data_IF_510105882248
#
_entry.id   IF_510105882248
#
_cell.length_a   1.000
_cell.length_b   1.000
_cell.length_c   1.000
_cell.angle_alpha   90.00
_cell.angle_beta   90.00
_cell.angle_gamma   90.00
#
_symmetry.space_group_name_H-M   'P 1'
#
loop_
_entity.id
_entity.type
_entity.pdbx_description
1 polymer ?
#
# COMPACT_ATOMS: atom_id res chain seq x y z
N UNK A 1 -5.83 -1.13 5.13
CA UNK A 1 -4.95 -2.52 5.16
C UNK A 1 -4.62 -2.91 3.55
N UNK A 2 -3.06 -2.93 3.24
CA UNK A 2 -2.78 -3.86 1.83
C UNK A 2 -2.05 -4.99 2.69
N UNK A 3 -2.99 -6.09 2.13
CA UNK A 3 -2.11 -7.89 2.58
C UNK A 3 -0.94 -7.31 1.94
N UNK A 4 -0.14 -8.00 2.74
CA UNK A 4 1.71 -8.45 2.09
C UNK A 4 1.17 -9.56 1.05
N UNK A 5 0.43 -10.15 1.25
CA UNK A 5 -0.16 -11.24 -0.17
C UNK A 5 -0.30 -11.21 -1.09
N UNK A 6 -0.62 -9.48 -1.28
CA UNK A 6 -0.50 -8.73 -2.52
C UNK A 6 0.44 -7.87 -3.53
N UNK A 7 1.24 -7.84 -2.65
CA UNK A 7 2.61 -7.49 -3.22
C UNK A 7 3.61 -8.43 -3.29
N UNK A 8 4.72 -8.12 -4.19
CA UNK A 8 6.04 -8.86 -4.67
C UNK A 8 7.10 -8.48 -3.44
N UNK A 9 6.62 -8.13 -2.13
CA UNK A 9 7.40 -8.31 -0.73
C UNK A 9 7.88 -9.46 -0.57
N UNK A 10 9.36 -10.08 -0.04
CA UNK A 10 10.11 -10.69 -0.24
C UNK A 10 9.73 -11.60 1.05
N UNK A 11 9.44 -12.90 1.06
CA UNK A 11 8.78 -13.98 2.13
C UNK A 11 9.62 -15.03 2.18
N UNK A 12 9.74 -15.70 3.15
CA UNK A 12 10.07 -16.94 3.32
C UNK A 12 8.95 -17.80 3.29
N UNK A 13 9.04 -19.10 2.03
CA UNK A 13 8.24 -20.14 1.49
C UNK A 13 8.21 -21.14 3.23
N UNK A 14 6.97 -21.38 3.52
CA UNK A 14 6.47 -22.15 4.83
C UNK A 14 7.32 -23.39 4.80
N UNK A 15 7.47 -24.02 3.87
CA UNK A 15 8.13 -25.40 3.43
C UNK A 15 8.89 -25.08 2.23
N UNK A 16 10.38 -24.39 2.31
CA UNK A 16 11.01 -24.93 1.43
C UNK A 16 11.63 -26.09 0.80
N UNK A 17 11.76 -26.56 -0.59
CA UNK A 17 12.21 -27.31 -1.12
C UNK A 17 13.50 -27.91 -0.75
N UNK A 18 13.87 -29.61 -1.02
CA UNK A 18 15.85 -29.55 -1.30
C UNK A 18 16.49 -29.03 -1.84
N UNK A 19 16.05 -28.48 -2.68
CA UNK A 19 16.69 -27.85 -4.22
C UNK A 19 16.62 -26.86 -3.96
N UNK A 20 16.16 -25.90 -3.74
CA UNK A 20 15.57 -24.25 -3.36
C UNK A 20 16.53 -24.18 -2.16
N UNK A 21 16.72 -24.80 -0.96
CA UNK A 21 17.67 -25.03 0.15
C UNK A 21 19.40 -25.23 -0.78
N UNK A 22 19.48 -26.06 -1.29
CA UNK A 22 20.71 -26.61 -1.98
C UNK A 22 21.02 -25.21 -2.55
N UNK A 23 20.10 -24.43 -3.72
CA UNK A 23 20.56 -23.19 -4.28
C UNK A 23 20.43 -22.04 -3.74
N UNK A 24 19.68 -21.58 -2.88
CA UNK A 24 19.39 -20.45 -2.38
C UNK A 24 20.09 -20.11 -0.96
N UNK A 25 20.56 -21.34 -0.28
CA UNK A 25 21.03 -21.03 1.23
C UNK A 25 22.30 -21.54 1.71
N UNK A 26 22.65 -22.38 0.40
CA UNK A 26 24.23 -22.51 0.51
C UNK A 26 25.11 -21.70 0.53
N UNK A 27 25.97 -21.81 1.67
CA UNK A 27 27.31 -20.74 1.89
C UNK A 27 28.41 -20.73 0.72
N UNK A 28 28.67 -20.09 0.45
CA UNK A 28 29.90 -19.81 -0.75
C UNK A 28 31.20 -20.04 0.00
N UNK A 29 32.45 -20.73 0.10
CA UNK A 29 33.53 -20.07 0.03
C UNK A 29 34.11 -19.02 1.10
N UNK A 30 33.76 -17.51 0.33
CA UNK A 30 34.24 -16.50 0.40
C UNK A 30 33.49 -15.95 1.63
N UNK A 31 32.08 -16.39 1.76
CA UNK A 31 31.06 -16.05 2.45
C UNK A 31 31.20 -16.56 4.64
N UNK A 32 31.49 -17.76 3.82
CA UNK A 32 32.05 -19.15 5.01
C UNK A 32 33.90 -17.95 6.07
N UNK A 33 34.61 -17.60 4.91
CA UNK A 33 35.84 -17.37 5.28
C UNK A 33 35.26 -15.38 6.33
N UNK A 34 34.61 -14.50 5.35
CA UNK A 34 34.32 -13.60 6.05
C UNK A 34 33.44 -13.93 7.38
N UNK A 35 32.42 -14.54 7.70
CA UNK A 35 31.70 -15.40 9.01
C UNK A 35 32.71 -15.49 9.64
N UNK A 36 33.73 -16.28 9.44
CA UNK A 36 35.12 -16.80 10.45
C UNK A 36 35.96 -15.86 10.13
N UNK A 37 36.16 -14.85 9.97
CA UNK A 37 36.81 -13.77 10.46
C UNK A 37 36.10 -12.60 11.61
N UNK A 38 34.74 -12.86 11.67
CA UNK A 38 33.70 -12.03 12.27
C UNK A 38 33.50 -12.46 13.68
N UNK A 39 33.33 -13.93 13.79
CA UNK A 39 32.48 -14.83 14.60
C UNK A 39 34.12 -15.81 15.01
N UNK A 40 34.03 -15.26 16.48
CA UNK A 40 34.66 -16.78 17.24
C UNK A 40 34.29 -17.52 17.63
N UNK A 41 32.58 -17.72 17.98
CA UNK A 41 31.69 -19.06 18.14
C UNK A 41 31.23 -19.59 17.53
N UNK A 42 30.77 -21.00 17.22
CA UNK A 42 30.28 -21.33 16.62
C UNK A 42 29.03 -21.26 16.35
N UNK A 43 28.11 -20.59 17.94
CA UNK A 43 26.78 -20.22 17.79
C UNK A 43 26.48 -18.34 16.80
N UNK A 44 27.72 -17.71 16.84
CA UNK A 44 28.01 -16.60 16.27
C UNK A 44 28.51 -16.98 15.19
N UNK A 45 28.99 -17.61 14.48
CA UNK A 45 29.14 -17.98 12.88
C UNK A 45 27.87 -18.78 12.50
N UNK A 46 26.93 -19.78 12.94
CA UNK A 46 25.75 -19.94 12.34
C UNK A 46 24.82 -18.76 12.06
N UNK A 47 24.74 -18.09 13.64
CA UNK A 47 23.83 -16.87 13.45
C UNK A 47 24.48 -15.77 12.36
N UNK A 48 25.24 -15.50 12.26
CA UNK A 48 25.83 -14.85 10.90
C UNK A 48 25.28 -15.06 9.34
N UNK A 49 25.95 -16.44 9.57
CA UNK A 49 26.07 -16.99 8.27
C UNK A 49 24.00 -17.03 7.93
N UNK A 50 23.19 -17.48 8.76
CA UNK A 50 21.71 -17.18 8.84
C UNK A 50 21.20 -15.98 8.55
N UNK A 51 21.90 -14.85 9.16
CA UNK A 51 21.36 -13.42 8.74
C UNK A 51 21.90 -13.33 7.62
N UNK A 52 23.07 -13.79 7.02
CA UNK A 52 23.90 -13.35 5.21
C UNK A 52 22.31 -13.91 4.28
N UNK A 53 22.42 -14.84 4.80
CA UNK A 53 21.75 -16.28 3.63
C UNK A 53 20.14 -15.54 3.67
N UNK A 54 19.57 -15.03 5.20
CA UNK A 54 18.01 -14.32 5.27
C UNK A 54 18.45 -13.07 4.62
N UNK A 55 18.88 -12.39 4.79
CA UNK A 55 19.20 -11.07 3.85
C UNK A 55 19.33 -10.80 2.24
N UNK A 56 19.99 -11.91 1.83
CA UNK A 56 20.25 -12.46 0.54
C UNK A 56 18.91 -12.31 -0.49
N UNK A 57 18.13 -13.15 0.62
CA UNK A 57 16.70 -13.87 -0.10
C UNK A 57 15.68 -12.73 0.23
N UNK A 58 15.79 -11.82 1.44
CA UNK A 58 14.52 -11.20 1.46
C UNK A 58 14.76 -9.60 1.13
N UNK A 59 16.53 -9.43 1.32
CA UNK A 59 16.53 -7.78 0.89
C UNK A 59 16.86 -7.28 2.44
N UNK A 60 16.16 -7.56 3.87
CA UNK A 60 15.95 -7.11 4.99
C UNK A 60 16.54 -8.04 6.06
N UNK A 61 16.40 -7.70 7.15
CA UNK A 61 17.20 -8.57 8.51
C UNK A 61 15.87 -8.94 9.41
N UNK A 62 15.24 -10.37 8.96
CA UNK A 62 14.05 -10.89 9.30
C UNK A 62 14.57 -10.92 11.15
N UNK A 63 13.35 -11.15 11.94
CA UNK A 63 13.57 -11.76 13.16
C UNK A 63 14.27 -13.27 13.50
N UNK A 64 15.15 -13.63 14.29
CA UNK A 64 15.77 -14.97 14.09
C UNK A 64 14.86 -15.71 14.43
N UNK A 65 13.80 -15.92 14.77
CA UNK A 65 12.81 -16.76 14.90
C UNK A 65 12.27 -17.17 14.01
N UNK A 66 11.88 -16.20 12.86
CA UNK A 66 10.63 -16.36 11.88
C UNK A 66 11.24 -16.80 10.60
N UNK A 67 13.08 -17.15 10.35
CA UNK A 67 13.63 -17.78 9.84
C UNK A 67 13.12 -19.49 9.71
N UNK A 68 12.85 -20.10 8.93
CA UNK A 68 12.22 -21.24 8.87
C UNK A 68 13.70 -22.37 9.86
N UNK A 69 12.47 -23.49 10.26
CA UNK A 69 13.95 -24.48 10.84
C UNK A 69 14.05 -25.48 9.64
N UNK A 70 14.05 -25.62 8.56
CA UNK A 70 14.71 -26.46 7.25
C UNK A 70 15.87 -25.63 7.20
N UNK A 71 15.82 -24.25 6.65
CA UNK A 71 16.85 -23.12 6.35
C UNK A 71 18.06 -23.69 7.57
N UNK A 72 17.93 -23.14 8.69
CA UNK A 72 18.94 -23.46 9.90
C UNK A 72 19.07 -24.89 9.66
N UNK A 73 18.60 -25.71 9.79
CA UNK A 73 18.83 -27.04 9.66
C UNK A 73 19.71 -27.65 8.27
N UNK A 74 19.37 -27.05 7.26
CA UNK A 74 20.42 -27.05 6.02
C UNK A 74 21.55 -26.92 6.24
N UNK A 75 21.64 -25.04 7.20
CA UNK A 75 23.17 -24.53 7.32
C UNK A 75 23.65 -24.97 8.18
N UNK A 76 23.11 -25.84 9.16
CA UNK A 76 23.61 -26.41 10.00
C UNK A 76 24.50 -27.44 9.45
N UNK A 77 24.25 -28.40 8.67
CA UNK A 77 24.61 -29.89 7.58
C UNK A 77 25.53 -28.55 6.45
N UNK A 78 25.40 -28.02 5.56
CA UNK A 78 26.42 -27.30 5.41
C UNK A 78 27.73 -26.63 6.24
N UNK A 79 28.00 -26.12 7.59
CA UNK A 79 28.51 -25.78 7.94
C UNK A 79 29.25 -27.45 8.90
N UNK A 80 28.88 -28.22 9.13
CA UNK A 80 29.06 -29.32 10.18
C UNK A 80 29.28 -29.10 11.25
N UNK A 81 27.83 -27.89 11.84
CA UNK A 81 27.67 -27.65 13.34
C UNK A 81 27.24 -29.03 13.99
N UNK A 82 26.80 -28.91 14.99
CA UNK A 82 26.42 -29.73 16.11
C UNK A 82 24.68 -29.09 15.97
N UNK A 83 23.57 -30.12 16.26
CA UNK A 83 22.14 -29.64 16.53
C UNK A 83 21.45 -28.57 17.32
N UNK A 84 22.60 -28.71 18.48
CA UNK A 84 22.63 -27.75 19.92
C UNK A 84 22.67 -26.47 19.42
N UNK A 85 23.74 -26.05 18.77
CA UNK A 85 23.95 -24.73 18.38
C UNK A 85 22.82 -23.85 18.10
N UNK A 86 22.57 -22.99 18.51
CA UNK A 86 21.71 -21.60 18.58
C UNK A 86 22.24 -21.11 17.38
N UNK A 87 21.46 -20.46 16.54
CA UNK A 87 20.89 -19.46 15.55
C UNK A 87 20.80 -18.14 15.88
N UNK A 88 20.94 -17.83 17.00
CA UNK A 88 20.32 -16.29 17.59
C UNK A 88 21.26 -15.54 18.13
N UNK A 89 21.94 -14.79 17.58
CA UNK A 89 22.59 -13.73 17.87
C UNK A 89 22.40 -12.73 19.05
N UNK A 90 23.27 -12.36 20.12
CA UNK A 90 22.81 -11.02 21.21
C UNK A 90 22.63 -10.11 20.39
N UNK A 91 21.99 -8.98 20.77
CA UNK A 91 21.55 -7.74 20.28
C UNK A 91 22.98 -7.33 19.87
N UNK A 92 23.92 -7.07 20.46
CA UNK A 92 25.35 -6.54 20.26
C UNK A 92 25.78 -7.17 19.14
N UNK A 93 26.02 -8.31 19.05
CA UNK A 93 26.43 -9.14 17.90
C UNK A 93 25.38 -8.72 16.63
N UNK A 94 23.73 -8.83 16.48
CA UNK A 94 23.57 -8.41 15.93
C UNK A 94 23.80 -7.10 15.21
N UNK A 95 23.97 -6.00 15.13
CA UNK A 95 23.95 -4.50 14.86
C UNK A 95 25.71 -4.91 14.21
N UNK A 96 26.36 -5.25 15.00
CA UNK A 96 27.66 -5.31 14.08
C UNK A 96 27.60 -6.39 13.12
N UNK A 97 27.07 -7.49 12.96
CA UNK A 97 27.04 -8.25 11.72
C UNK A 97 25.70 -8.14 10.55
N UNK A 98 25.03 -6.97 11.40
CA UNK A 98 23.86 -6.12 10.21
C UNK A 98 25.17 -5.07 9.40
N UNK A 99 25.78 -4.24 9.99
CA UNK A 99 26.92 -3.54 9.39
C UNK A 99 27.65 -4.27 8.20
N UNK A 100 28.61 -5.52 9.18
CA UNK A 100 28.97 -6.41 8.15
C UNK A 100 28.51 -6.52 6.87
N UNK A 101 27.23 -7.30 7.10
CA UNK A 101 26.92 -7.81 5.72
C UNK A 101 26.30 -6.82 5.10
N UNK A 102 26.08 -5.81 5.35
CA UNK A 102 25.70 -4.33 4.60
C UNK A 102 27.25 -4.13 3.77
N UNK A 103 27.91 -3.66 4.45
CA UNK A 103 29.28 -3.44 3.96
C UNK A 103 29.92 -4.40 2.69
N UNK A 104 29.48 -6.06 3.16
CA UNK A 104 30.16 -7.06 2.26
C UNK A 104 28.73 -7.19 1.29
N UNK A 105 27.57 -6.63 1.16
CA UNK A 105 26.51 -6.80 0.06
C UNK A 105 26.72 -5.69 -0.74
N UNK A 106 27.16 -4.52 -0.31
CA UNK A 106 26.98 -2.95 -0.78
C UNK A 106 25.89 -2.49 -0.72
N UNK A 107 25.14 -2.64 0.23
CA UNK A 107 23.42 -2.28 0.56
C UNK A 107 23.91 -0.84 1.38
N UNK A 108 22.71 0.36 1.07
CA UNK A 108 22.45 1.31 1.90
C UNK A 108 21.30 0.56 3.00
N UNK A 109 21.64 1.08 4.38
CA UNK A 109 20.48 0.87 5.29
C UNK A 109 19.39 1.66 4.95
N UNK A 110 18.14 1.79 4.81
CA UNK A 110 16.90 2.57 4.81
C UNK A 110 16.86 3.51 5.61
N UNK A 111 17.14 4.76 4.91
CA UNK A 111 17.22 5.66 6.19
C UNK A 111 16.37 7.03 5.80
N UNK A 112 16.51 8.07 5.91
CA UNK A 112 15.61 9.61 5.71
C UNK A 112 16.01 9.84 4.04
N UNK A 113 17.08 9.57 3.35
CA UNK A 113 17.09 9.74 2.03
C UNK A 113 16.49 8.94 1.37
N UNK A 114 16.97 7.51 1.50
CA UNK A 114 15.74 6.44 1.00
C UNK A 114 14.75 6.52 1.41
N UNK A 115 14.11 6.93 2.46
CA UNK A 115 12.38 7.83 2.60
C UNK A 115 11.93 8.76 1.79
N UNK A 116 13.00 9.69 1.63
CA UNK A 116 12.49 10.64 0.60
C UNK A 116 12.58 10.38 -1.15
N UNK A 117 13.26 9.66 -1.29
CA UNK A 117 13.10 9.04 -2.92
C UNK A 117 11.90 8.29 -2.86
N UNK A 118 11.92 7.06 -1.83
CA UNK A 118 10.35 6.52 -2.34
C UNK A 118 9.20 7.48 -1.85
N UNK A 119 9.12 8.71 -1.26
CA UNK A 119 8.22 9.40 -0.96
C UNK A 119 7.89 10.14 -2.65
N UNK A 120 8.85 10.61 -3.61
CA UNK A 120 8.45 11.25 -4.28
C UNK A 120 8.39 10.71 -5.37
N UNK A 121 8.80 9.38 -5.34
CA UNK A 121 9.02 8.21 -6.87
C UNK A 121 7.08 7.70 -6.40
N UNK A 122 6.52 7.58 -5.36
CA UNK A 122 5.05 7.36 -4.76
C UNK A 122 4.27 8.18 -5.39
N UNK A 123 4.78 9.47 -4.82
CA UNK A 123 3.81 10.78 -5.20
C UNK A 123 3.62 10.79 -6.98
N UNK A 124 4.54 10.83 -7.29
CA UNK A 124 4.23 10.76 -8.69
C UNK A 124 3.18 9.88 -9.55
N UNK A 125 3.65 8.17 -9.23
CA UNK A 125 3.21 7.02 -9.28
C UNK A 125 1.72 7.26 -8.92
N UNK A 126 1.36 7.60 -7.89
CA UNK A 126 -0.44 7.97 -7.39
C UNK A 126 -1.03 8.59 -8.40
N UNK A 127 -0.75 9.95 -8.88
CA UNK A 127 -1.48 10.18 -10.14
C UNK A 127 -1.81 9.20 -11.30
N UNK A 128 -1.15 8.11 -11.41
CA UNK A 128 -1.34 7.16 -12.55
C UNK A 128 -2.03 6.12 -11.80
N UNK A 129 -1.60 5.12 -10.78
CA UNK A 129 -1.75 4.39 -10.24
C UNK A 129 -2.64 4.79 -9.08
N UNK A 130 -3.70 3.98 -8.55
CA UNK A 130 -4.40 4.09 -7.65
C UNK A 130 -4.32 2.83 -6.24
N UNK A 131 -3.99 1.31 -6.97
CA UNK A 131 -3.69 0.18 -6.04
C UNK A 131 -2.97 0.57 -5.29
N UNK A 132 -3.10 0.09 -3.79
CA UNK A 132 -1.27 0.59 -2.96
C UNK A 132 -0.79 -0.84 -3.73
N UNK A 133 -0.72 -1.92 -3.76
CA UNK A 133 -0.40 -3.02 -4.02
C UNK A 133 1.15 -2.43 -5.01
N UNK A 134 0.07 -2.13 -6.03
CA UNK A 134 1.50 -1.63 -7.05
C UNK A 134 2.26 -0.30 -6.76
N UNK A 135 1.77 0.43 -5.64
CA UNK A 135 2.20 1.60 -5.59
C UNK A 135 3.82 1.13 -4.42
N UNK A 136 3.50 0.04 -3.48
CA UNK A 136 4.09 -1.03 -2.54
C UNK A 136 5.52 -1.55 -3.84
N UNK A 137 4.79 -2.44 -5.17
CA UNK A 137 6.03 -3.05 -5.42
C UNK A 137 6.53 -2.03 -6.32
N UNK A 138 6.03 -0.37 -6.79
CA UNK A 138 7.23 0.09 -7.53
C UNK A 138 7.98 0.70 -6.14
N UNK A 139 8.18 0.93 -5.17
CA UNK A 139 8.85 1.33 -4.37
C UNK A 139 9.88 0.11 -4.02
N UNK A 140 9.35 -1.20 -3.49
CA UNK A 140 9.97 -2.34 -3.82
C UNK A 140 11.35 -2.39 -4.79
N UNK A 141 10.59 -2.35 -6.03
CA UNK A 141 11.87 -1.83 -7.14
C UNK A 141 12.39 -1.15 -7.19
N UNK A 142 11.98 0.39 -6.78
CA UNK A 142 13.24 0.93 -6.43
C UNK A 142 14.50 1.15 -5.46
N UNK A 143 13.96 0.46 -4.49
CA UNK A 143 14.78 0.29 -3.26
C UNK A 143 15.81 -0.55 -3.65
N UNK A 144 15.44 -1.62 -4.39
CA UNK A 144 16.40 -2.88 -4.99
C UNK A 144 17.19 -2.27 -6.54
N UNK A 145 16.55 -1.24 -6.92
CA UNK A 145 17.96 -1.10 -7.52
C UNK A 145 18.73 -0.22 -7.33
N UNK A 146 18.57 0.72 -6.28
CA UNK A 146 19.00 2.14 -5.34
C UNK A 146 20.04 1.31 -4.54
N UNK A 147 19.98 -0.51 -4.49
CA UNK A 147 20.91 -1.10 -3.36
C UNK A 147 20.20 -0.74 -2.04
N UNK A 148 18.96 -0.39 -1.25
CA UNK A 148 19.02 -0.09 -0.23
C UNK A 148 18.49 -1.21 0.55
N UNK A 149 18.50 -1.28 1.67
CA UNK A 149 17.75 -2.42 2.78
C UNK A 149 16.40 -2.19 2.75
N UNK A 150 15.55 -3.58 2.81
CA UNK A 150 13.71 -3.01 2.53
C UNK A 150 13.39 -2.53 3.99
N UNK A 151 12.64 -1.52 4.76
CA UNK A 151 12.04 -1.41 5.45
C UNK A 151 11.21 -2.25 5.53
N UNK A 152 10.61 -2.32 6.95
CA UNK A 152 9.34 -3.64 7.24
C UNK A 152 8.05 -3.20 6.49
N UNK A 153 7.46 -4.26 6.33
CA UNK A 153 5.92 -3.79 5.11
C UNK A 153 5.02 -2.76 5.94
N UNK A 154 4.82 -2.88 7.41
CA UNK A 154 4.30 -1.49 7.98
C UNK A 154 4.92 -0.44 8.18
N UNK A 155 6.10 -0.46 8.05
CA UNK A 155 6.41 1.17 7.38
C UNK A 155 6.10 1.87 5.76
N UNK A 156 6.34 0.94 5.18
CA UNK A 156 6.27 1.34 3.54
C UNK A 156 4.76 1.64 3.63
N UNK A 157 3.59 0.42 4.03
CA UNK A 157 2.37 0.84 4.16
C UNK A 157 2.16 1.70 4.16
N UNK A 158 2.34 2.55 5.97
CA UNK A 158 2.07 3.81 6.24
C UNK A 158 2.66 4.79 5.62
N UNK A 159 3.97 5.06 4.84
CA UNK A 159 4.23 6.12 4.11
C UNK A 159 3.34 5.93 2.64
N UNK A 160 3.26 5.08 1.95
CA UNK A 160 2.66 4.55 0.58
C UNK A 160 0.81 5.35 1.16
N UNK A 161 0.27 4.63 2.13
CA UNK A 161 -1.27 5.42 2.72
C UNK A 161 -0.94 7.09 3.32
N UNK A 162 -0.06 7.47 3.75
CA UNK A 162 -0.05 8.41 4.00
C UNK A 162 0.31 9.68 2.50
N UNK A 163 1.23 8.89 1.63
CA UNK A 163 1.02 9.71 0.46
C UNK A 163 -0.07 10.10 -0.09
N UNK A 164 -0.63 8.72 -0.54
CA UNK A 164 -1.66 8.60 -1.05
C UNK A 164 -2.91 9.44 -0.46
N UNK A 165 -3.28 9.69 0.72
CA UNK A 165 -4.29 10.21 1.02
C UNK A 165 -3.68 11.65 0.82
N UNK A 166 -2.14 12.41 1.07
CA UNK A 166 -1.91 13.69 0.55
C UNK A 166 -2.22 14.11 -0.90
N UNK A 167 -2.31 13.50 -1.74
CA UNK A 167 -2.27 13.32 -3.02
C UNK A 167 -3.64 13.26 -3.47
N UNK A 168 -4.60 12.17 -3.34
CA UNK A 168 -5.76 12.44 -2.69
C UNK A 168 -6.59 13.72 -1.99
N UNK A 169 -5.99 14.02 -1.44
CA UNK A 169 -6.91 15.03 -0.97
C UNK A 169 -6.15 16.56 -1.52
N UNK A 170 -5.29 16.92 -2.11
CA UNK A 170 -5.03 17.83 -2.77
C UNK A 170 -5.86 17.94 -4.19
N UNK A 171 -5.88 16.65 -4.82
CA UNK A 171 -6.82 16.84 -6.13
C UNK A 171 -8.11 16.89 -5.50
N UNK A 172 -8.89 16.51 -4.33
CA UNK A 172 -10.16 17.09 -3.71
C UNK A 172 -10.41 18.52 -3.96
N UNK A 173 -9.07 19.46 -3.35
CA UNK A 173 -8.93 20.54 -3.02
C UNK A 173 -9.12 21.33 -4.01
N UNK A 174 -8.73 20.88 -5.58
CA UNK A 174 -8.29 21.07 -6.83
C UNK A 174 -9.15 20.99 -7.61
N UNK A 175 -10.58 20.35 -7.10
CA UNK A 175 -11.66 20.81 -7.32
C UNK A 175 -12.82 21.13 -6.87
N UNK A 176 -12.65 21.55 -5.80
CA UNK A 176 -13.29 22.28 -4.57
C UNK A 176 -13.20 23.59 -5.12
N UNK A 177 -12.05 23.97 -5.09
CA UNK A 177 -11.80 25.80 -6.27
C UNK A 177 -12.29 25.76 -7.39
N UNK A 178 -12.69 24.72 -7.99
CA UNK A 178 -13.21 24.66 -9.42
C UNK A 178 -14.91 24.85 -9.13
N UNK A 179 -14.99 24.49 -8.06
CA UNK A 179 -16.67 25.06 -7.90
C UNK A 179 -16.93 26.07 -7.26
N UNK A 180 -17.96 26.64 -8.22
CA UNK A 180 -18.80 27.71 -7.74
C UNK A 180 -19.80 27.70 -6.01
N UNK A 181 -19.77 28.79 -5.15
CA UNK A 181 -20.29 28.42 -3.90
C UNK A 181 -21.77 28.09 -4.34
N UNK A 182 -22.52 28.36 -5.30
CA UNK A 182 -24.00 27.70 -5.61
C UNK A 182 -23.84 26.29 -6.05
N UNK A 183 -22.70 25.45 -6.48
CA UNK A 183 -22.10 24.25 -7.02
C UNK A 183 -22.29 23.58 -5.09
N UNK A 184 -21.75 24.53 -4.74
CA UNK A 184 -21.07 23.74 -3.37
C UNK A 184 -22.35 23.46 -2.79
N UNK A 185 -22.94 24.44 -2.79
CA UNK A 185 -24.29 24.18 -1.89
C UNK A 185 -25.07 22.99 -2.30
N UNK A 186 -25.13 23.11 -3.81
CA UNK A 186 -25.84 22.31 -4.03
C UNK A 186 -25.43 20.90 -3.94
N UNK A 187 -24.17 20.33 -3.96
CA UNK A 187 -23.82 19.12 -3.46
C UNK A 187 -24.07 19.07 -1.91
N UNK A 188 -23.64 19.93 -1.36
CA UNK A 188 -24.45 19.61 0.44
C UNK A 188 -25.22 19.02 0.12
N UNK A 189 -26.28 19.85 -0.32
CA UNK A 189 -27.75 19.30 -0.35
C UNK A 189 -28.47 17.49 -0.93
N UNK A 190 -27.58 17.60 -1.76
CA UNK A 190 -27.63 16.28 -2.07
C UNK A 190 -27.64 15.12 -1.44
N UNK A 191 -26.34 15.37 0.25
CA UNK A 191 -25.74 14.37 0.82
C UNK A 191 -26.62 14.36 2.05
N UNK A 192 -27.76 15.54 2.53
CA UNK A 192 -28.29 15.64 3.89
C UNK A 192 -29.44 14.29 3.74
N UNK A 193 -28.89 13.20 5.02
CA UNK A 193 -30.23 12.61 4.65
C UNK A 193 -31.44 13.24 5.72
N UNK A 194 -32.57 13.12 5.14
CA UNK A 194 -33.73 13.61 5.64
C UNK A 194 -34.32 12.60 5.94
N UNK A 195 -34.46 12.27 7.53
CA UNK A 195 -35.44 11.16 8.41
C UNK A 195 -36.92 11.42 8.10
N UNK A 196 -37.47 12.09 7.41
CA UNK A 196 -38.69 12.40 6.85
C UNK A 196 -38.87 11.78 6.17
N UNK A 197 -39.93 11.12 6.07
CA UNK A 197 -40.96 9.84 4.87
C UNK A 197 -41.27 11.05 3.50
N UNK A 198 -41.54 12.33 3.80
CA UNK A 198 -42.27 13.39 3.18
C UNK A 198 -40.95 14.49 2.22
N UNK A 199 -39.98 14.65 2.80
CA UNK A 199 -38.38 15.24 1.77
C UNK A 199 -38.29 14.58 0.68
N UNK A 200 -38.93 14.00 -0.07
CA UNK A 200 -38.26 13.46 -1.91
C UNK A 200 -36.89 14.24 -2.59
N UNK A 201 -37.23 15.12 -2.18
CA UNK A 201 -35.64 15.73 -2.45
C UNK A 201 -34.29 15.36 -2.12
N UNK A 202 -34.08 14.56 -3.05
CA UNK A 202 -32.21 14.93 -3.15
C UNK A 202 -31.24 13.82 -2.16
N UNK A 203 -32.23 12.83 -2.07
CA UNK A 203 -31.32 11.62 -1.22
C UNK A 203 -30.50 10.63 -1.78
N UNK A 204 -29.00 10.78 -2.25
CA UNK A 204 -28.31 9.76 -3.05
C UNK A 204 -28.45 8.49 -2.94
N UNK A 205 -29.30 8.20 -2.08
CA UNK A 205 -29.75 6.62 -1.89
C UNK A 205 -30.74 6.14 -2.72
N UNK A 206 -31.45 7.12 -3.12
CA UNK A 206 -32.56 6.84 -4.49
C UNK A 206 -32.35 6.61 -5.82
N UNK A 207 -31.03 7.52 -5.88
CA UNK A 207 -29.96 7.55 -7.19
C UNK A 207 -29.17 5.56 -7.32
N UNK A 208 -28.86 4.99 -6.36
CA UNK A 208 -29.04 3.77 -6.22
C UNK A 208 -29.66 2.61 -6.46
N UNK A 209 -31.25 2.84 -6.37
CA UNK A 209 -31.83 1.97 -6.63
C UNK A 209 -32.38 1.94 -7.64
N UNK A 210 -33.31 0.86 -8.38
CA UNK A 210 -33.04 0.85 -9.51
C UNK A 210 -35.11 0.74 -9.79
N UNK A 211 -36.16 1.29 -9.82
CA UNK A 211 -37.37 1.73 -9.72
C UNK A 211 -38.58 0.68 -9.44
N UNK A 212 -38.63 0.83 -7.98
CA UNK A 212 -39.32 0.28 -7.25
C UNK A 212 -40.54 -0.69 -8.12
N UNK A 213 -41.05 -0.10 -8.83
CA UNK A 213 -42.20 -0.05 -9.77
C UNK A 213 -41.89 0.42 -11.06
N UNK A 214 -42.46 -0.33 -12.29
CA UNK A 214 -43.19 0.45 -13.92
C UNK A 214 -44.19 1.41 -13.99
N UNK A 215 -44.31 2.37 -12.88
CA UNK A 215 -45.58 3.23 -12.85
C UNK A 215 -45.01 4.57 -13.63
N UNK A 216 -45.98 4.88 -14.30
CA UNK A 216 -45.48 5.95 -15.25
C UNK A 216 -45.23 7.62 -14.55
N UNK A 217 -45.63 7.29 -13.31
CA UNK A 217 -45.52 8.60 -12.04
C UNK A 217 -44.08 8.62 -11.67
N UNK A 218 -43.29 7.12 -11.26
CA UNK A 218 -42.28 6.68 -10.81
C UNK A 218 -41.24 7.14 -11.80
N UNK A 219 -41.34 7.31 -12.70
CA UNK A 219 -40.40 7.46 -14.20
C UNK A 219 -40.55 8.92 -14.41
N UNK A 220 -41.39 9.81 -13.99
CA UNK A 220 -41.52 10.99 -14.58
C UNK A 220 -40.74 11.39 -13.36
N UNK A 221 -40.84 10.96 -12.34
CA UNK A 221 -39.94 11.46 -10.91
C UNK A 221 -38.37 11.59 -10.64
N UNK A 222 -37.99 10.46 -11.83
CA UNK A 222 -36.66 10.02 -12.45
C UNK A 222 -36.06 10.71 -13.08
N UNK A 223 -36.99 11.36 -14.48
CA UNK A 223 -36.53 12.13 -15.29
C UNK A 223 -36.86 13.84 -15.02
N UNK A 224 -37.22 13.95 -13.63
CA UNK A 224 -37.29 15.43 -13.29
C UNK A 224 -36.03 15.22 -12.59
N UNK A 225 -35.76 14.48 -11.63
CA UNK A 225 -34.09 13.97 -10.79
C UNK A 225 -33.31 14.22 -11.84
N UNK A 226 -33.24 13.61 -13.26
CA UNK A 226 -31.99 13.38 -13.81
C UNK A 226 -31.84 14.93 -14.39
N UNK A 227 -33.07 16.12 -14.86
CA UNK A 227 -33.21 17.50 -15.56
C UNK A 227 -32.68 18.16 -14.46
N UNK A 228 -32.51 17.86 -13.44
CA UNK A 228 -31.73 18.75 -11.82
C UNK A 228 -31.02 18.32 -11.88
N UNK A 229 -30.45 17.04 -12.11
CA UNK A 229 -28.64 16.55 -11.47
C UNK A 229 -28.00 17.47 -13.13
N UNK A 230 -28.31 17.31 -14.50
CA UNK A 230 -28.45 18.06 -15.70
C UNK A 230 -27.86 19.84 -15.44
N UNK A 231 -28.46 19.90 -14.51
CA UNK A 231 -28.64 21.40 -14.02
C UNK A 231 -27.43 21.60 -13.17
N UNK A 232 -26.66 20.69 -13.02
CA UNK A 232 -25.12 20.83 -12.64
C UNK A 232 -24.16 21.10 -13.66
N UNK A 233 -24.51 21.57 -15.16
CA UNK A 233 -23.84 21.52 -15.83
C UNK A 233 -22.37 21.01 -16.36
N UNK A 234 -21.64 20.98 -16.73
CA UNK A 234 -20.83 20.16 -17.45
C UNK A 234 -19.40 19.89 -16.38
N UNK A 235 -19.81 18.82 -15.32
CA UNK A 235 -18.86 18.62 -14.52
C UNK A 235 -17.37 17.64 -14.52
N UNK A 236 -17.32 17.60 -16.16
CA UNK A 236 -16.55 16.62 -16.69
C UNK A 236 -15.32 17.88 -16.37
N UNK A 237 -15.83 19.28 -16.44
CA UNK A 237 -14.92 20.32 -16.53
C UNK A 237 -13.51 20.51 -15.62
N UNK A 238 -14.03 20.02 -13.96
CA UNK A 238 -13.35 19.69 -13.20
C UNK A 238 -12.54 18.69 -12.75
N UNK A 239 -12.94 17.77 -13.90
CA UNK A 239 -12.08 16.25 -14.08
C UNK A 239 -10.92 16.45 -15.04
N UNK A 240 -10.71 17.36 -15.56
CA UNK A 240 -9.80 16.95 -16.96
C UNK A 240 -8.36 17.55 -16.47
N UNK A 241 -8.38 17.70 -15.19
CA UNK A 241 -6.92 17.13 -15.11
C UNK A 241 -6.50 16.09 -14.53
N UNK A 242 -7.12 15.70 -13.59
CA UNK A 242 -7.08 14.11 -13.58
C UNK A 242 -6.91 12.93 -14.57
N UNK A 243 -6.49 12.01 -14.23
CA UNK A 243 -6.08 10.71 -14.64
C UNK A 243 -7.12 10.42 -14.98
N UNK A 244 -7.71 9.54 -16.08
CA UNK A 244 -9.17 8.53 -16.59
C UNK A 244 -9.42 8.07 -15.06
N UNK A 245 -8.30 6.91 -15.02
CA UNK A 245 -7.78 5.80 -14.61
C UNK A 245 -8.02 6.24 -12.49
N UNK A 246 -7.73 7.29 -12.22
CA UNK A 246 -8.08 7.82 -10.96
C UNK A 246 -9.40 8.58 -10.49
N UNK A 247 -10.14 9.14 -11.91
CA UNK A 247 -11.72 9.09 -11.80
C UNK A 247 -12.26 8.00 -11.79
N UNK A 248 -12.08 7.22 -12.64
CA UNK A 248 -12.60 5.38 -12.13
C UNK A 248 -13.00 4.95 -11.11
N UNK A 249 -11.44 5.26 -10.28
CA UNK A 249 -11.11 4.77 -9.21
C UNK A 249 -11.97 5.46 -8.14
N UNK A 250 -12.22 6.69 -8.11
CA UNK A 250 -12.88 7.53 -7.24
C UNK A 250 -14.51 7.30 -7.47
N UNK A 251 -14.94 7.18 -8.56
CA UNK A 251 -16.41 6.58 -9.08
C UNK A 251 -16.62 4.93 -8.30
N UNK A 252 -15.61 3.95 -8.52
CA UNK A 252 -15.69 2.69 -7.80
C UNK A 252 -16.16 2.97 -6.31
N UNK A 253 -15.36 3.59 -5.96
CA UNK A 253 -15.02 4.25 -4.48
C UNK A 253 -16.32 4.94 -4.15
N UNK A 254 -16.61 5.83 -4.77
CA UNK A 254 -18.10 6.31 -4.36
C UNK A 254 -19.69 5.86 -4.59
N UNK A 255 -19.64 4.77 -5.54
CA UNK A 255 -20.49 3.77 -5.62
C UNK A 255 -20.41 2.43 -4.42
N UNK A 256 -19.50 2.19 -4.24
CA UNK A 256 -19.37 1.44 -2.89
C UNK A 256 -19.69 1.52 -1.30
N UNK A 257 -19.46 2.64 -1.47
CA UNK A 257 -20.04 3.37 -0.17
C UNK A 257 -21.62 4.26 0.15
N UNK A 258 -21.86 3.75 1.33
CA UNK A 258 -23.57 4.48 1.72
C UNK A 258 -23.45 5.74 2.22
N UNK A 259 -24.21 6.74 2.25
CA UNK A 259 -24.25 8.27 2.81
C UNK A 259 -23.90 8.05 3.81
N UNK A 260 -23.83 7.12 4.97
CA UNK A 260 -23.66 7.32 6.07
C UNK A 260 -22.20 7.01 6.40
N UNK A 261 -21.73 5.92 5.36
CA UNK A 261 -20.35 5.60 5.63
C UNK A 261 -19.56 7.17 5.06
N UNK A 262 -19.68 7.49 4.08
CA UNK A 262 -19.45 8.68 3.27
C UNK A 262 -19.24 9.73 4.12
N UNK A 263 -20.01 9.91 5.17
CA UNK A 263 -19.74 11.49 6.05
C UNK A 263 -19.08 11.18 7.23
N UNK A 264 -19.30 9.48 7.63
CA UNK A 264 -18.14 9.18 8.38
C UNK A 264 -16.83 9.05 8.09
N UNK A 265 -16.13 9.02 6.69
CA UNK A 265 -15.05 8.55 5.98
C UNK A 265 -14.08 10.00 5.66
N UNK A 266 -15.27 11.12 5.26
CA UNK A 266 -14.45 12.52 4.24
C UNK A 266 -15.45 13.38 5.46
N UNK A 267 -14.39 13.72 6.48
CA UNK A 267 -14.86 15.20 6.62
C UNK A 267 -14.98 16.62 6.13
N UNK A 268 -13.97 16.50 5.29
CA UNK A 268 -14.11 17.56 4.60
C UNK A 268 -15.03 17.89 3.18
N UNK A 269 -15.82 19.05 3.68
CA UNK A 269 -16.73 19.07 2.23
C UNK A 269 -16.19 19.09 0.46
N UNK A 270 -14.99 19.27 0.73
CA UNK A 270 -14.61 19.06 -0.56
C UNK A 270 -14.39 17.47 -1.20
N UNK A 271 -13.93 16.84 -0.33
CA UNK A 271 -14.12 15.77 -0.58
C UNK A 271 -15.43 14.65 -0.79
N UNK A 272 -15.97 14.81 -0.73
CA UNK A 272 -17.54 15.02 -0.61
C UNK A 272 -18.13 15.38 -2.00
N UNK A 273 -17.89 16.53 -2.05
CA UNK A 273 -18.00 17.23 -3.73
C UNK A 273 -17.65 16.66 -4.49
N UNK A 274 -16.07 16.19 -4.45
CA UNK A 274 -15.79 15.31 -6.05
C UNK A 274 -16.22 14.43 -5.90
N UNK A 275 -16.56 13.72 -5.11
CA UNK A 275 -16.95 12.20 -4.87
C UNK A 275 -17.70 11.96 -5.29
N UNK A 276 -18.90 13.02 -5.33
CA UNK A 276 -20.21 13.22 -5.81
C UNK A 276 -20.22 13.20 -7.30
N UNK A 277 -19.33 14.20 -7.63
CA UNK A 277 -19.24 14.09 -9.39
C UNK A 277 -18.66 13.19 -9.83
N UNK A 278 -17.97 12.57 -8.95
CA UNK A 278 -17.11 11.70 -10.01
C UNK A 278 -17.68 10.80 -10.14
N UNK A 279 -19.04 10.16 -8.84
CA UNK A 279 -20.37 9.38 -9.05
C UNK A 279 -21.18 9.63 -9.92
N UNK A 280 -21.72 10.70 -10.22
CA UNK A 280 -22.95 11.20 -11.28
C UNK A 280 -22.06 11.09 -12.61
N UNK A 281 -20.54 11.50 -13.09
CA UNK A 281 -19.93 11.51 -14.43
C UNK A 281 -19.32 9.95 -15.28
N UNK A 282 -19.39 8.97 -14.06
CA UNK A 282 -18.89 7.69 -14.36
C UNK A 282 -19.59 6.79 -14.54
#
# INVERSE_FOLDING_TARGET
MTLIDRTAYPRFKQFPDAKELAELYTPTPEEIKLAKSKTKSHEGFLSFIVMLKSFQRLGYFPHPELVPIAVRRHLRSCLNLHSWVKAIPRDRQRYSYQKTIRDYLKVKQYDKAGQRLIAALVAEATEVKDHPADLINVAIEELVKERYELPAFSTLDRLIRHIRSMVNNRLFALCSEGLSINEQIYLDQLLVVTNNEVDENATLNLLKSPPKSAKLSAIKLIQNKFDILMTFGDAKRLLQSIAITKVRHFAAQARALDILEFQYQFTQTSDVAVMSIVRSTG
#
